data_IF_631593918213
#
_entry.id   IF_631593918213
#
_cell.length_a   1.000
_cell.length_b   1.000
_cell.length_c   1.000
_cell.angle_alpha   90.00
_cell.angle_beta   90.00
_cell.angle_gamma   90.00
#
_symmetry.space_group_name_H-M   'P 1'
#
loop_
_entity.id
_entity.type
_entity.pdbx_description
1 polymer ?
#
# COMPACT_ATOMS: atom_id res chain seq x y z
N UNK A 1 9.90 -11.58 -19.28
CA UNK A 1 10.71 -10.41 -19.40
C UNK A 1 10.51 -9.10 -19.03
N UNK A 2 9.31 -8.75 -18.65
CA UNK A 2 8.97 -7.10 -17.72
C UNK A 2 8.82 -7.80 -15.90
N UNK A 3 8.27 -8.59 -15.59
CA UNK A 3 8.05 -9.34 -14.20
C UNK A 3 9.60 -9.49 -13.31
N UNK A 4 10.50 -10.24 -14.77
CA UNK A 4 12.25 -10.51 -14.22
C UNK A 4 12.56 -8.82 -13.94
N UNK A 5 12.48 -7.72 -14.79
CA UNK A 5 13.08 -6.45 -14.80
C UNK A 5 11.92 -5.58 -13.22
N UNK A 6 11.41 -5.70 -13.05
CA UNK A 6 10.40 -5.47 -12.03
C UNK A 6 10.75 -6.05 -10.87
N UNK A 7 10.96 -7.56 -10.52
CA UNK A 7 11.60 -7.57 -9.16
C UNK A 7 12.61 -7.49 -8.91
N UNK A 8 13.68 -7.45 -9.94
CA UNK A 8 15.06 -6.74 -10.08
C UNK A 8 15.08 -5.52 -9.57
N UNK A 9 14.22 -4.59 -10.02
CA UNK A 9 14.43 -3.24 -9.77
C UNK A 9 14.01 -3.19 -7.93
N UNK A 10 12.70 -3.92 -7.76
CA UNK A 10 12.60 -3.97 -6.56
C UNK A 10 13.22 -4.57 -5.36
N UNK A 11 14.43 -5.41 -5.79
CA UNK A 11 15.29 -5.62 -4.86
C UNK A 11 16.16 -4.59 -4.27
N UNK A 12 16.29 -3.62 -4.85
CA UNK A 12 17.60 -2.66 -4.89
C UNK A 12 16.32 -1.11 -4.73
N UNK A 13 15.32 -1.02 -4.97
CA UNK A 13 14.53 0.46 -5.00
C UNK A 13 13.28 0.01 -4.93
N UNK A 14 12.28 1.31 -3.97
CA UNK A 14 11.41 1.93 -3.96
C UNK A 14 10.77 2.26 -4.60
N UNK A 15 11.21 3.00 -5.83
CA UNK A 15 10.78 3.69 -7.46
C UNK A 15 9.68 3.17 -7.72
N UNK A 16 8.37 3.87 -8.30
CA UNK A 16 7.13 3.76 -8.44
C UNK A 16 7.75 2.87 -9.99
N UNK A 17 7.03 1.91 -10.44
CA UNK A 17 7.11 0.91 -11.44
C UNK A 17 5.06 1.34 -11.87
N UNK A 18 5.47 1.42 -13.38
CA UNK A 18 3.94 1.08 -13.81
C UNK A 18 4.66 -0.27 -15.14
N UNK A 19 3.72 -1.22 -14.57
CA UNK A 19 4.33 -2.18 -16.38
C UNK A 19 3.27 -2.00 -17.25
N UNK A 20 4.02 -1.97 -18.25
CA UNK A 20 3.12 -1.79 -19.50
C UNK A 20 3.16 -3.41 -20.52
N UNK A 21 1.98 -3.99 -20.44
CA UNK A 21 1.64 -5.69 -20.43
C UNK A 21 1.12 -5.28 -22.36
N UNK A 22 0.99 -6.78 -22.73
CA UNK A 22 -0.10 -7.02 -23.82
C UNK A 22 -0.99 -8.16 -23.14
N UNK A 23 -0.21 -8.49 -22.09
CA UNK A 23 -1.69 -9.62 -21.37
C UNK A 23 -2.46 -9.04 -20.94
N UNK A 24 -3.73 -9.52 -21.08
CA UNK A 24 -5.02 -8.81 -20.75
C UNK A 24 -5.55 -9.50 -19.84
N UNK A 25 -5.08 -10.17 -19.09
CA UNK A 25 -5.81 -11.61 -18.24
C UNK A 25 -5.25 -11.22 -17.02
N UNK A 26 -6.64 -11.48 -16.12
CA UNK A 26 -6.60 -10.66 -14.43
C UNK A 26 -5.25 -11.60 -13.82
N UNK A 27 -5.00 -12.67 -14.12
CA UNK A 27 -3.90 -13.69 -13.55
C UNK A 27 -2.69 -13.10 -13.88
N UNK A 28 -2.52 -12.70 -15.40
CA UNK A 28 -0.99 -11.51 -15.61
C UNK A 28 -0.85 -10.19 -14.56
N UNK A 29 -2.04 -9.68 -14.40
CA UNK A 29 -2.25 -8.01 -13.47
C UNK A 29 -1.65 -8.91 -12.00
N UNK A 30 -2.34 -9.36 -11.14
CA UNK A 30 -2.13 -9.83 -10.39
C UNK A 30 -0.30 -10.36 -9.62
N UNK A 31 0.17 -11.08 -10.97
CA UNK A 31 1.39 -11.51 -10.64
C UNK A 31 2.72 -10.35 -11.24
N UNK A 32 2.18 -9.18 -11.88
CA UNK A 32 2.84 -8.32 -11.95
C UNK A 32 2.97 -7.50 -10.29
N UNK A 33 1.76 -7.53 -9.78
CA UNK A 33 1.38 -6.31 -8.67
C UNK A 33 2.35 -6.94 -7.59
N UNK A 34 1.88 -8.76 -7.59
CA UNK A 34 2.83 -9.40 -6.51
C UNK A 34 4.46 -9.33 -6.43
N UNK A 35 4.49 -8.88 -7.75
CA UNK A 35 6.02 -8.48 -8.21
C UNK A 35 6.95 -7.26 -7.30
N UNK A 36 5.52 -6.53 -6.85
CA UNK A 36 5.89 -5.57 -6.48
C UNK A 36 5.82 -4.08 -7.56
N UNK A 37 5.03 -3.87 -8.41
CA UNK A 37 4.69 -3.03 -9.01
C UNK A 37 3.42 -2.55 -8.29
N UNK A 38 3.74 -1.04 -8.73
CA UNK A 38 2.56 0.02 -8.21
C UNK A 38 1.57 0.38 -9.18
N UNK A 39 1.30 -0.06 -10.07
CA UNK A 39 0.30 0.00 -11.24
C UNK A 39 0.81 -0.82 -12.54
N UNK A 40 -0.57 -0.85 -13.51
CA UNK A 40 -0.34 -1.35 -14.28
C UNK A 40 -1.26 -0.96 -15.71
N UNK A 41 -0.75 -1.40 -17.12
CA UNK A 41 -1.19 -0.94 -17.86
C UNK A 41 -1.39 -2.01 -19.35
N UNK A 42 -2.52 -2.36 -19.63
CA UNK A 42 -2.95 -2.97 -20.75
C UNK A 42 -2.31 -2.04 -22.02
N UNK A 43 -1.51 -2.91 -23.01
CA UNK A 43 -1.53 -2.46 -25.00
C UNK A 43 -3.07 -2.99 -25.21
N UNK A 44 -3.03 -2.24 -25.80
CA UNK A 44 -3.27 -0.53 -26.33
C UNK A 44 -3.52 0.38 -25.66
N UNK A 45 -2.88 1.28 -24.76
CA UNK A 45 -3.48 2.50 -24.01
C UNK A 45 -3.05 3.70 -24.89
N UNK A 46 -3.75 4.61 -24.11
CA UNK A 46 -4.43 6.20 -24.45
C UNK A 46 -2.71 6.53 -24.03
N UNK A 47 -1.98 7.58 -24.72
CA UNK A 47 -1.08 8.44 -23.91
C UNK A 47 -1.73 9.21 -22.98
N UNK A 48 -2.85 9.57 -22.82
CA UNK A 48 -3.05 10.00 -22.11
C UNK A 48 -3.49 9.44 -20.86
N UNK A 49 -4.07 8.34 -20.70
CA UNK A 49 -4.30 7.22 -19.75
C UNK A 49 -2.98 7.27 -19.22
N UNK A 50 -1.71 6.68 -19.84
CA UNK A 50 -0.53 6.69 -19.35
C UNK A 50 -0.12 7.77 -18.39
N UNK A 51 0.16 9.37 -19.13
CA UNK A 51 0.28 10.36 -18.03
C UNK A 51 -0.56 10.09 -17.09
N UNK A 52 -2.10 10.58 -17.10
CA UNK A 52 -2.36 10.29 -15.48
C UNK A 52 -1.85 9.26 -14.54
N UNK A 53 -2.16 8.01 -14.77
CA UNK A 53 -1.19 7.02 -14.36
C UNK A 53 0.25 7.60 -13.89
N UNK A 54 1.17 8.01 -14.29
CA UNK A 54 2.44 8.66 -14.05
C UNK A 54 1.98 9.53 -12.44
N UNK A 55 0.61 10.67 -13.12
CA UNK A 55 1.06 11.55 -12.59
C UNK A 55 0.11 11.12 -11.29
N UNK A 56 -0.74 10.40 -11.40
CA UNK A 56 -1.02 9.71 -9.54
C UNK A 56 -0.43 8.80 -9.01
N UNK A 57 0.64 8.18 -9.53
CA UNK A 57 2.13 7.98 -9.20
C UNK A 57 2.38 8.56 -8.23
N UNK A 58 3.39 9.81 -8.47
CA UNK A 58 4.21 10.96 -8.58
C UNK A 58 3.43 11.82 -7.50
N UNK A 59 2.27 12.36 -7.17
CA UNK A 59 1.18 12.60 -6.43
C UNK A 59 1.12 12.14 -5.40
N UNK A 60 0.97 10.52 -5.25
CA UNK A 60 1.34 9.80 -4.27
C UNK A 60 2.74 10.11 -3.54
N UNK A 61 3.98 9.67 -4.63
CA UNK A 61 5.05 9.64 -3.90
C UNK A 61 5.75 11.19 -3.36
N UNK A 62 4.67 12.52 -3.82
CA UNK A 62 4.94 13.43 -3.32
C UNK A 62 3.69 14.49 -2.50
N UNK A 63 2.73 13.57 -1.90
CA UNK A 63 2.17 14.10 -0.96
C UNK A 63 2.43 14.44 0.36
N UNK A 64 4.05 15.09 0.50
CA UNK A 64 3.99 15.80 1.10
C UNK A 64 3.66 17.07 1.32
N UNK A 65 2.66 17.58 1.12
CA UNK A 65 2.09 19.04 1.56
C UNK A 65 1.18 19.69 3.26
N UNK A 66 2.58 20.09 3.56
CA UNK A 66 2.03 20.66 4.67
C UNK A 66 2.94 20.53 5.80
N UNK A 67 3.31 21.21 6.86
CA UNK A 67 3.91 20.41 8.31
C UNK A 67 3.09 20.92 9.61
N UNK A 68 2.24 19.90 9.68
CA UNK A 68 1.92 19.76 10.96
C UNK A 68 2.57 18.13 10.88
N UNK A 69 3.60 18.11 11.71
CA UNK A 69 4.46 16.32 12.31
C UNK A 69 2.99 15.73 12.49
N UNK A 70 3.32 15.01 11.35
CA UNK A 70 2.01 13.80 11.59
C UNK A 70 2.48 12.36 11.80
N UNK A 71 2.52 12.11 13.29
CA UNK A 71 2.91 10.51 13.38
C UNK A 71 1.73 9.95 14.41
N UNK A 72 1.67 8.87 13.84
CA UNK A 72 0.53 8.07 13.98
C UNK A 72 1.46 6.82 15.08
N UNK A 73 1.21 6.62 16.30
CA UNK A 73 2.12 5.66 17.02
C UNK A 73 1.10 4.82 17.77
N UNK A 74 1.40 3.63 17.30
CA UNK A 74 0.47 2.47 17.74
C UNK A 74 1.37 1.07 18.71
N UNK A 75 2.33 2.03 19.26
CA UNK A 75 3.64 1.25 19.96
C UNK A 75 4.61 0.72 19.01
N UNK A 76 4.60 -0.67 19.07
CA UNK A 76 5.42 -1.59 17.60
C UNK A 76 5.29 -1.07 16.55
N UNK A 77 4.29 -0.52 16.36
CA UNK A 77 4.33 0.72 14.92
C UNK A 77 4.05 1.91 14.53
N UNK A 78 4.99 2.89 14.46
CA UNK A 78 5.18 4.29 14.07
C UNK A 78 5.19 4.27 12.90
N UNK A 79 4.30 5.44 12.59
CA UNK A 79 4.01 6.06 11.13
C UNK A 79 4.38 7.39 11.09
N UNK A 80 5.72 7.70 10.91
CA UNK A 80 5.57 9.31 10.34
C UNK A 80 5.68 9.93 9.09
N UNK A 81 4.31 10.40 8.72
CA UNK A 81 3.30 10.54 7.64
C UNK A 81 3.79 11.81 7.23
N UNK A 82 4.80 12.71 8.42
CA UNK A 82 5.60 13.86 7.51
C UNK A 82 7.06 13.59 6.71
N UNK A 83 7.72 12.74 7.89
CA UNK A 83 8.97 12.34 6.97
C UNK A 83 8.61 10.77 6.95
N UNK A 84 7.46 10.61 5.85
CA UNK A 84 7.62 9.15 5.04
C UNK A 84 8.55 8.08 5.54
N UNK A 85 8.53 7.82 6.63
CA UNK A 85 9.15 6.72 7.45
C UNK A 85 8.01 5.84 8.22
N UNK A 86 8.38 4.62 8.28
CA UNK A 86 7.52 3.21 8.84
C UNK A 86 8.72 3.01 9.88
N UNK A 87 8.43 2.62 11.31
CA UNK A 87 8.76 2.30 12.17
C UNK A 87 8.05 0.74 12.72
N UNK A 88 8.90 -0.35 12.48
CA UNK A 88 8.33 -1.66 13.08
C UNK A 88 9.03 -2.27 14.21
N UNK A 89 9.14 -2.36 15.61
CA UNK A 89 9.71 -2.49 16.69
C UNK A 89 10.52 -1.63 16.55
N UNK A 90 10.77 -0.44 16.51
CA UNK A 90 12.12 0.71 15.90
C UNK A 90 12.90 0.41 15.21
N UNK A 91 12.65 -0.69 13.89
CA UNK A 91 13.44 -0.59 12.86
C UNK A 91 12.64 -0.07 11.59
N UNK A 92 13.27 0.31 10.92
CA UNK A 92 12.70 1.27 10.04
C UNK A 92 12.46 0.24 8.66
N UNK A 93 11.05 0.41 8.02
CA UNK A 93 10.45 -0.74 6.92
C UNK A 93 10.28 0.14 5.86
N UNK A 94 10.98 -0.51 4.34
CA UNK A 94 10.74 0.50 3.38
C UNK A 94 9.43 -0.19 2.68
N UNK A 95 8.55 0.71 2.37
CA UNK A 95 7.59 0.66 1.99
C UNK A 95 7.33 1.76 0.26
N UNK A 96 6.80 0.79 -0.49
CA UNK A 96 6.72 1.88 -1.75
C UNK A 96 5.57 2.61 -1.84
N UNK A 97 5.39 3.36 -2.30
CA UNK A 97 4.31 4.63 -2.42
C UNK A 97 2.72 4.53 -2.36
N UNK A 98 2.63 3.24 -3.27
CA UNK A 98 1.66 2.83 -2.91
C UNK A 98 1.13 1.71 -1.34
N UNK A 99 1.61 1.21 -1.00
CA UNK A 99 2.01 0.53 0.00
C UNK A 99 1.72 1.38 1.80
N UNK A 100 2.87 2.69 1.41
CA UNK A 100 2.59 3.54 2.43
C UNK A 100 1.22 4.38 2.50
N UNK A 101 0.66 4.82 1.17
CA UNK A 101 -0.54 5.70 0.84
C UNK A 101 -1.56 4.26 1.82
N UNK A 102 -1.72 3.19 1.35
CA UNK A 102 -2.69 2.48 1.86
C UNK A 102 -2.60 2.10 3.40
N UNK A 103 -1.44 1.96 3.95
CA UNK A 103 -1.07 2.19 5.49
C UNK A 103 -1.30 3.17 6.29
N UNK A 104 -1.67 4.35 5.98
CA UNK A 104 -1.37 5.88 5.98
C UNK A 104 -3.40 5.79 5.97
N UNK A 105 -3.93 5.37 4.76
CA UNK A 105 -5.12 5.75 4.66
C UNK A 105 -6.15 4.35 5.75
N UNK A 106 -5.49 3.98 5.75
CA UNK A 106 -6.21 3.03 7.03
C UNK A 106 -5.99 2.99 8.05
N UNK A 107 -4.93 3.42 8.86
CA UNK A 107 -4.85 3.84 10.08
C UNK A 107 -4.71 4.96 10.44
N UNK A 108 -5.02 6.17 9.51
CA UNK A 108 -5.91 7.29 9.81
C UNK A 108 -6.86 6.94 10.71
N UNK A 109 -7.71 6.25 10.74
CA UNK A 109 -9.17 5.65 10.74
C UNK A 109 -9.24 4.68 11.09
N UNK A 110 -8.65 4.35 12.52
CA UNK A 110 -8.62 2.75 13.13
C UNK A 110 -10.05 2.42 13.56
N UNK A 111 -10.04 1.20 13.02
CA UNK A 111 -11.72 0.36 13.19
C UNK A 111 -12.50 0.84 12.23
N UNK A 112 -11.88 1.42 11.42
CA UNK A 112 -13.20 1.71 9.86
C UNK A 112 -12.76 1.02 9.09
N UNK A 113 -13.86 0.44 8.56
CA UNK A 113 -14.00 -0.30 7.34
C UNK A 113 -13.69 0.20 5.87
N UNK A 114 -13.08 -0.37 4.98
CA UNK A 114 -13.24 0.34 4.21
C UNK A 114 -13.41 -1.14 3.09
N UNK A 115 -13.90 -0.77 2.03
CA UNK A 115 -14.33 -1.27 0.59
C UNK A 115 -13.14 -1.63 -0.29
N UNK A 116 -12.80 -2.54 -0.94
CA UNK A 116 -11.85 -2.67 -2.16
C UNK A 116 -12.11 -1.18 -3.48
N UNK A 117 -13.00 -0.72 -3.61
CA UNK A 117 -13.05 0.28 -4.42
C UNK A 117 -12.65 1.58 -3.67
N UNK A 118 -13.21 1.75 -2.46
CA UNK A 118 -13.01 2.90 -2.35
C UNK A 118 -11.18 2.84 -1.41
N UNK A 119 -10.58 2.18 -1.50
CA UNK A 119 -9.33 1.61 -1.50
C UNK A 119 -8.50 2.07 -2.86
N UNK A 120 -8.82 1.91 -3.58
CA UNK A 120 -8.69 1.48 -5.39
C UNK A 120 -8.48 3.20 -5.79
N UNK A 121 -10.00 3.89 -4.67
CA UNK A 121 -9.67 5.35 -5.38
C UNK A 121 -8.93 6.36 -4.43
N UNK A 122 -8.56 5.85 -3.13
CA UNK A 122 -7.72 6.63 -1.88
C UNK A 122 -6.55 6.57 -2.42
N UNK A 123 -5.94 4.83 -2.98
CA UNK A 123 -4.57 4.72 -2.84
C UNK A 123 -3.87 5.22 -4.13
N UNK A 124 -5.08 4.69 -5.50
CA UNK A 124 -4.61 4.25 -6.68
C UNK A 124 -4.77 5.62 -7.32
N UNK A 125 -6.14 6.61 -6.75
CA UNK A 125 -6.79 8.05 -7.47
C UNK A 125 -7.15 7.70 -8.63
N UNK A 126 -8.10 6.44 -8.93
CA UNK A 126 -8.90 6.13 -10.19
C UNK A 126 -9.87 5.21 -9.62
N UNK A 127 -10.96 5.25 -10.33
CA UNK A 127 -12.00 4.53 -10.34
C UNK A 127 -12.37 3.31 -11.33
N UNK A 128 -11.74 2.53 -11.29
CA UNK A 128 -11.83 1.46 -12.59
C UNK A 128 -12.75 0.09 -12.12
N UNK A 129 -13.87 -0.60 -12.69
CA UNK A 129 -13.87 -1.84 -12.42
C UNK A 129 -13.22 -2.96 -12.25
N UNK A 130 -12.68 -4.14 -11.87
CA UNK A 130 -12.09 -4.90 -12.03
C UNK A 130 -10.13 -4.74 -11.33
N UNK A 131 -10.01 -3.16 -10.51
CA UNK A 131 -8.90 -3.38 -9.84
C UNK A 131 -8.82 -3.30 -8.53
N UNK A 132 -9.98 -3.85 -8.24
CA UNK A 132 -10.35 -4.63 -6.28
C UNK A 132 -9.62 -5.55 -6.07
N UNK A 133 -8.70 -6.39 -6.82
CA UNK A 133 -7.78 -7.33 -6.36
C UNK A 133 -6.42 -6.75 -6.50
N UNK A 134 -5.78 -5.61 -6.99
CA UNK A 134 -4.90 -5.12 -6.84
C UNK A 134 -4.68 -4.83 -5.41
N UNK A 135 -5.95 -4.45 -4.64
CA UNK A 135 -5.48 -4.11 -2.94
C UNK A 135 -5.33 -5.02 -2.70
N UNK A 136 -5.71 -6.04 -2.69
CA UNK A 136 -5.66 -7.89 -2.13
C UNK A 136 -3.64 -8.04 -2.58
N UNK A 137 -3.40 -7.77 -3.72
CA UNK A 137 -1.73 -7.83 -3.61
C UNK A 137 -1.10 -7.05 -2.94
N UNK A 138 -1.51 -5.32 -3.09
CA UNK A 138 -1.00 -4.35 -1.60
C UNK A 138 -1.10 -5.00 -0.41
N UNK A 139 -1.83 -4.99 0.08
CA UNK A 139 -2.53 -5.83 1.38
C UNK A 139 -1.71 -6.81 1.30
N UNK A 140 -1.16 -7.81 0.62
CA UNK A 140 -0.50 -8.85 0.87
C UNK A 140 1.27 -8.49 1.13
N UNK A 141 2.13 -7.87 0.36
CA UNK A 141 2.74 -7.18 -0.09
C UNK A 141 3.50 -5.91 1.16
N UNK A 142 2.36 -5.76 1.54
CA UNK A 142 2.65 -4.80 3.03
C UNK A 142 2.32 -5.65 4.11
N UNK A 143 1.69 -6.44 4.10
CA UNK A 143 1.77 -7.79 5.49
C UNK A 143 3.33 -8.06 5.74
N UNK A 144 3.56 -8.24 4.38
CA UNK A 144 4.96 -9.25 4.57
C UNK A 144 6.07 -7.83 4.96
N UNK A 145 5.86 -7.12 4.47
CA UNK A 145 7.09 -5.93 5.02
C UNK A 145 6.74 -5.53 6.08
N UNK A 146 5.30 -5.28 6.78
CA UNK A 146 5.24 -5.17 8.16
C UNK A 146 5.61 -6.80 9.29
N UNK A 147 5.20 -7.31 8.76
CA UNK A 147 5.22 -8.82 9.60
C UNK A 147 4.22 -9.10 10.16
N UNK A 148 3.32 -8.79 9.62
CA UNK A 148 1.57 -8.91 10.25
C UNK A 148 0.88 -10.05 9.50
N UNK A 149 1.12 -11.15 10.26
CA UNK A 149 0.58 -12.31 9.48
C UNK A 149 -1.13 -12.14 9.61
N UNK A 150 -1.48 -13.06 8.20
CA UNK A 150 -3.03 -12.99 8.21
C UNK A 150 -4.25 -13.65 8.81
N UNK A 151 -3.48 -14.62 9.40
CA UNK A 151 -3.95 -15.92 10.77
C UNK A 151 -3.81 -15.12 12.03
N UNK A 152 -3.32 -14.07 12.26
CA UNK A 152 -2.89 -13.47 13.32
C UNK A 152 -2.72 -11.91 13.31
N UNK A 153 -3.33 -11.08 12.60
CA UNK A 153 -3.21 -9.67 12.40
C UNK A 153 -2.98 -8.80 13.59
N UNK A 154 -1.86 -7.98 13.60
CA UNK A 154 -1.83 -6.74 14.76
C UNK A 154 -2.59 -5.75 14.40
N UNK A 155 -2.37 -5.41 13.23
CA UNK A 155 -2.60 -3.91 12.27
C UNK A 155 -3.45 -3.87 11.48
N UNK A 156 -3.14 -4.65 10.40
CA UNK A 156 -4.21 -4.87 8.84
C UNK A 156 -5.05 -6.28 9.05
N UNK A 157 -6.44 -5.96 9.65
CA UNK A 157 -7.58 -6.81 9.48
C UNK A 157 -8.55 -6.93 8.39
N UNK A 158 -8.83 -8.03 7.42
CA UNK A 158 -9.37 -8.65 6.22
C UNK A 158 -11.00 -9.22 6.90
N UNK A 159 -11.62 -7.61 6.53
CA UNK A 159 -13.56 -7.90 6.63
C UNK A 159 -13.60 -8.91 5.30
N UNK A 160 -14.16 -10.41 5.49
CA UNK A 160 -14.39 -11.02 4.63
C UNK A 160 -15.85 -10.45 3.51
N UNK A 161 -15.68 -10.41 2.26
CA UNK A 161 -17.13 -10.17 1.44
C UNK A 161 -16.91 -8.27 1.33
N UNK A 162 -16.30 -7.69 2.11
CA UNK A 162 -16.27 -5.93 2.21
C UNK A 162 -14.89 -5.79 1.68
N UNK A 163 -13.80 -5.42 2.57
CA UNK A 163 -12.39 -4.97 2.53
C UNK A 163 -11.39 -5.22 3.97
N UNK A 164 -10.95 -4.10 4.06
CA UNK A 164 -10.02 -4.06 5.07
C UNK A 164 -9.86 -2.76 5.98
N UNK A 165 -9.65 -2.90 7.08
CA UNK A 165 -9.20 -2.22 8.21
C UNK A 165 -7.96 -2.49 8.97
N UNK A 166 -7.54 -0.88 9.97
CA UNK A 166 -6.53 -0.95 10.66
C UNK A 166 -7.28 -1.42 11.86
N UNK A 167 -6.30 -2.01 12.78
CA UNK A 167 -6.61 -1.51 14.41
C UNK A 167 -5.73 -1.56 15.15
N UNK A 168 -6.00 -0.09 15.96
CA UNK A 168 -4.51 0.27 16.84
C UNK A 168 -4.66 -1.60 18.13
N UNK A 169 -3.58 -1.84 18.63
CA UNK A 169 -3.20 -2.72 19.60
C UNK A 169 -3.80 -1.60 20.73
N UNK A 170 -4.61 -2.50 21.51
CA UNK A 170 -4.83 -1.55 22.89
C UNK A 170 -3.38 -1.51 23.57
N UNK A 171 -3.30 -0.19 23.96
CA UNK A 171 -2.28 0.24 24.45
C UNK A 171 -1.97 -0.35 25.68
N UNK A 172 -1.15 -1.30 26.19
CA UNK A 172 -1.22 -1.88 27.44
C UNK A 172 -0.47 -0.53 28.05
N UNK A 173 -0.96 -0.02 28.96
CA UNK A 173 -0.46 0.78 30.35
C UNK A 173 1.00 -0.17 30.95
N UNK A 174 2.20 0.49 30.55
CA UNK A 174 3.07 -0.42 31.20
C UNK A 174 2.91 0.66 32.81
N UNK A 175 1.78 1.02 33.64
CA UNK A 175 2.13 1.14 34.62
C UNK A 175 1.56 0.32 35.84
N UNK A 176 1.70 -0.73 35.63
CA UNK A 176 2.66 -1.63 37.07
C UNK A 176 3.15 -2.55 37.22
N UNK A 177 4.43 -2.00 37.23
CA UNK A 177 5.53 -2.53 37.99
C UNK A 177 6.40 -1.83 38.86
N UNK A 178 6.03 -1.69 39.92
CA UNK A 178 6.54 -0.91 41.50
C UNK A 178 6.86 -2.17 42.31
#
# INVERSE_FOLDING_TARGET
PGERVCRTIRDTSDVPIIMLTAKGEIEDRIIGLELGADDYLIKPFSPRELVARVRALFRRAHQADEPAVEVLDFGDLVIDISGHKILVEGKEVDLTASEFKLLTTLARHPGRVYNRMELVEKVLGYDFEGYERTIDSHVKNLRAKLGDDPKKPKWLYTVHGVGYRFEAPAKTDKSDEK
#
